data_IF_679113117694
#
_entry.id   IF_679113117694
#
_cell.length_a   1.000
_cell.length_b   1.000
_cell.length_c   1.000
_cell.angle_alpha   90.00
_cell.angle_beta   90.00
_cell.angle_gamma   90.00
#
_symmetry.space_group_name_H-M   'P 1'
#
loop_
_entity.id
_entity.type
_entity.pdbx_description
1 polymer ?
#
# COMPACT_ATOMS: atom_id res chain seq x y z
N UNK A 1 -11.12 -40.04 35.71
CA UNK A 1 -10.09 -39.01 35.85
C UNK A 1 -10.43 -37.91 35.30
N UNK A 2 -11.05 -36.68 36.10
CA UNK A 2 -11.92 -35.39 35.34
C UNK A 2 -10.15 -34.65 35.38
N UNK A 3 -10.47 -34.16 33.96
CA UNK A 3 -9.49 -33.26 33.79
C UNK A 3 -10.40 -31.62 33.72
N UNK A 4 -9.82 -30.40 34.35
CA UNK A 4 -10.43 -29.06 35.18
C UNK A 4 -9.94 -28.74 33.03
N UNK A 5 -10.99 -27.77 32.60
CA UNK A 5 -10.64 -26.84 31.73
C UNK A 5 -10.35 -24.90 32.44
N UNK A 6 -9.60 -25.43 32.57
CA UNK A 6 -9.20 -23.39 33.72
C UNK A 6 -8.54 -22.58 32.43
N UNK A 7 -9.34 -21.67 32.84
CA UNK A 7 -9.98 -20.36 32.19
C UNK A 7 -8.36 -19.78 31.46
N UNK A 8 -7.90 -19.40 30.54
CA UNK A 8 -6.79 -18.47 30.16
C UNK A 8 -7.97 -17.50 29.41
N UNK A 9 -7.96 -16.32 30.31
CA UNK A 9 -8.66 -15.25 29.76
C UNK A 9 -7.28 -14.40 29.28
N UNK A 10 -7.22 -14.33 27.92
CA UNK A 10 -6.16 -12.97 27.08
C UNK A 10 -6.99 -11.90 27.01
N UNK A 11 -6.85 -11.22 27.81
CA UNK A 11 -6.82 -9.39 28.00
C UNK A 11 -5.88 -8.83 26.20
N UNK A 12 -7.07 -8.40 25.89
CA UNK A 12 -6.81 -8.08 24.58
C UNK A 12 -6.24 -6.82 24.50
N UNK A 13 -5.25 -6.18 24.67
CA UNK A 13 -4.75 -5.30 24.89
C UNK A 13 -3.72 -4.81 23.98
N UNK A 14 -4.46 -4.09 22.83
CA UNK A 14 -4.20 -3.28 21.59
C UNK A 14 -3.28 -2.40 22.13
N UNK A 15 -1.99 -2.10 22.33
CA UNK A 15 -1.45 -1.27 23.13
C UNK A 15 -1.39 -0.07 21.80
N UNK A 16 -2.13 0.72 21.69
CA UNK A 16 -2.33 1.50 20.88
C UNK A 16 -1.71 2.55 21.33
N UNK A 17 -0.07 3.14 20.80
CA UNK A 17 0.76 3.81 20.82
C UNK A 17 -0.09 5.19 19.75
N UNK A 18 -0.66 5.57 20.80
CA UNK A 18 -1.37 7.38 20.09
C UNK A 18 -0.22 7.97 20.10
N UNK A 19 -0.22 8.40 18.14
CA UNK A 19 0.85 9.07 17.55
C UNK A 19 0.36 10.59 17.79
N UNK A 20 1.59 11.14 18.96
CA UNK A 20 1.63 12.42 18.95
C UNK A 20 2.04 13.19 17.86
N UNK A 21 1.10 14.60 17.08
CA UNK A 21 2.14 15.00 16.08
C UNK A 21 2.96 16.22 16.71
N UNK A 22 4.40 16.84 16.26
CA UNK A 22 5.31 17.63 17.44
C UNK A 22 4.36 18.75 17.12
N UNK A 23 3.34 19.01 16.16
CA UNK A 23 3.11 20.45 15.45
C UNK A 23 1.82 20.91 15.07
N UNK A 24 1.42 21.64 14.96
CA UNK A 24 -0.65 22.17 14.58
C UNK A 24 -0.37 23.17 13.41
N UNK A 25 -0.78 22.99 12.55
CA UNK A 25 -1.10 24.23 11.88
C UNK A 25 -2.30 25.33 12.90
N UNK A 26 -1.84 26.68 12.29
CA UNK A 26 -2.46 27.51 13.65
C UNK A 26 -3.32 28.52 12.17
N UNK A 27 -4.40 29.00 12.34
CA UNK A 27 -5.15 29.88 11.13
C UNK A 27 -4.53 31.12 11.74
N UNK A 28 -4.81 32.50 10.76
CA UNK A 28 -5.02 33.38 10.98
C UNK A 28 -6.11 34.10 12.25
N UNK A 29 -5.76 34.02 13.70
CA UNK A 29 -6.46 33.90 14.56
C UNK A 29 -6.23 33.31 15.90
N UNK A 30 -5.15 32.42 15.57
CA UNK A 30 -4.53 31.75 16.94
C UNK A 30 -5.91 30.12 16.96
N UNK A 31 -6.74 29.65 15.84
CA UNK A 31 -7.38 28.94 15.84
C UNK A 31 -6.96 27.50 15.30
N UNK A 32 -6.55 26.50 16.19
CA UNK A 32 -5.88 25.15 15.67
C UNK A 32 -6.84 24.66 14.19
N UNK A 33 -5.94 24.34 13.08
CA UNK A 33 -6.63 23.75 12.11
C UNK A 33 -6.74 22.34 12.24
N UNK A 34 -7.72 21.54 11.72
CA UNK A 34 -7.56 20.25 11.64
C UNK A 34 -6.51 19.73 10.42
N UNK A 35 -6.02 18.51 11.49
CA UNK A 35 -5.18 17.92 10.26
C UNK A 35 -5.68 17.15 9.19
N UNK A 36 -5.21 17.55 7.77
CA UNK A 36 -6.15 16.40 6.77
C UNK A 36 -5.13 15.73 6.28
N UNK A 37 -5.92 14.60 6.49
CA UNK A 37 -5.54 13.18 6.35
C UNK A 37 -5.48 12.89 4.74
N UNK A 38 -4.57 12.26 4.02
CA UNK A 38 -4.26 11.44 2.29
C UNK A 38 -4.64 9.77 2.71
N UNK A 39 -5.76 9.63 2.21
CA UNK A 39 -5.68 8.25 1.84
C UNK A 39 -5.47 7.51 0.56
N UNK A 40 -4.28 6.99 0.47
CA UNK A 40 -4.19 6.21 -0.94
C UNK A 40 -4.40 4.84 -0.94
N UNK A 41 -5.68 4.12 -1.74
CA UNK A 41 -6.19 3.02 -1.92
C UNK A 41 -4.99 2.14 -2.58
N UNK A 42 -5.36 0.78 -3.04
CA UNK A 42 -5.01 0.17 -3.95
C UNK A 42 -5.99 0.17 -5.64
N UNK A 43 -4.74 -0.11 -6.43
CA UNK A 43 -5.54 -0.34 -7.76
C UNK A 43 -4.17 -0.46 -8.87
N UNK A 44 -3.48 -0.98 -8.31
CA UNK A 44 -2.66 -1.65 -9.50
C UNK A 44 -2.17 -0.64 -10.90
N UNK A 45 -2.73 -0.86 -11.66
CA UNK A 45 -2.54 0.08 -13.23
C UNK A 45 -3.36 1.75 -12.71
N UNK A 46 -4.04 1.14 -12.36
CA UNK A 46 -5.32 2.54 -12.11
C UNK A 46 -4.36 3.56 -10.48
N UNK A 47 -3.62 3.15 -10.48
CA UNK A 47 -3.10 4.14 -9.53
C UNK A 47 -2.05 5.46 -9.75
N UNK A 48 -1.89 5.31 -11.15
CA UNK A 48 -1.85 6.77 -11.80
C UNK A 48 -2.41 7.70 -11.48
N UNK A 49 -3.93 7.92 -11.02
CA UNK A 49 -4.55 8.88 -10.79
C UNK A 49 -4.01 9.26 -9.39
N UNK A 50 -3.21 8.46 -8.85
CA UNK A 50 -3.02 9.28 -7.31
C UNK A 50 -2.10 10.57 -7.39
N UNK A 51 -1.06 10.47 -8.85
CA UNK A 51 -0.28 11.47 -9.22
C UNK A 51 -1.08 12.34 -9.40
N UNK A 52 -2.05 12.29 -10.03
CA UNK A 52 -2.88 13.24 -10.80
C UNK A 52 -3.63 14.10 -9.78
N UNK A 53 -4.48 13.30 -8.31
CA UNK A 53 -4.85 13.77 -6.77
C UNK A 53 -3.68 15.10 -6.20
N UNK A 54 -2.95 13.96 -5.95
CA UNK A 54 -1.15 15.19 -5.14
C UNK A 54 -1.33 16.10 -5.84
N UNK A 55 -1.47 16.08 -7.74
CA UNK A 55 -0.86 17.41 -8.27
C UNK A 55 -2.07 18.56 -8.23
N UNK A 56 -3.31 18.42 -8.05
CA UNK A 56 -4.24 19.01 -7.81
C UNK A 56 -4.14 19.81 -6.18
N UNK A 57 -3.82 18.78 -5.85
CA UNK A 57 -3.77 19.09 -3.86
C UNK A 57 -2.47 20.03 -4.33
N UNK A 58 -1.67 19.94 -4.60
CA UNK A 58 -0.57 21.42 -4.67
C UNK A 58 -0.53 22.32 -4.70
N UNK A 59 -1.14 22.35 -6.69
CA UNK A 59 -1.96 23.33 -7.34
C UNK A 59 -2.49 23.85 -6.32
N UNK A 60 -3.70 23.77 -5.57
CA UNK A 60 -4.93 24.30 -4.49
C UNK A 60 -4.09 24.78 -3.31
N UNK A 61 -3.17 24.34 -3.14
CA UNK A 61 -2.15 24.32 -1.83
C UNK A 61 -2.87 23.89 -1.11
N UNK A 62 -3.69 23.04 -0.69
CA UNK A 62 -4.27 21.97 0.23
C UNK A 62 -3.10 21.56 0.97
N UNK A 63 -2.91 21.11 2.48
CA UNK A 63 -1.89 20.90 3.07
C UNK A 63 -2.11 19.31 3.60
N UNK A 64 -0.97 18.12 3.04
CA UNK A 64 -1.68 17.19 4.03
C UNK A 64 -0.57 16.91 4.68
N UNK A 65 -0.84 17.01 6.12
CA UNK A 65 -0.55 16.27 7.11
C UNK A 65 -0.10 15.20 7.68
N UNK A 66 -0.86 14.02 6.78
CA UNK A 66 -0.90 12.94 7.11
C UNK A 66 -1.05 11.78 5.69
N UNK A 67 -0.16 10.99 5.75
CA UNK A 67 -0.32 9.85 4.57
C UNK A 67 -0.33 8.34 4.96
N UNK A 68 -1.56 7.57 4.60
CA UNK A 68 -2.07 6.02 5.15
C UNK A 68 -2.20 5.90 3.33
N UNK A 69 -1.10 4.37 2.94
CA UNK A 69 -1.21 4.04 2.17
C UNK A 69 -1.43 2.73 1.55
N UNK A 70 -1.69 2.17 1.16
CA UNK A 70 -2.70 0.95 0.92
C UNK A 70 -1.77 0.24 -0.95
N UNK A 71 -0.72 -0.78 -0.92
CA UNK A 71 -0.23 -1.57 -2.23
C UNK A 71 0.28 -0.16 -3.15
N UNK A 72 -0.24 0.14 -4.17
CA UNK A 72 -0.03 1.21 -5.37
C UNK A 72 0.35 2.28 -4.33
N UNK A 73 -1.02 2.75 -3.30
CA UNK A 73 -0.72 3.99 -2.68
C UNK A 73 0.40 3.93 -1.45
N UNK A 74 0.72 3.22 -1.07
CA UNK A 74 2.03 3.04 -0.47
C UNK A 74 3.09 3.58 -0.75
N UNK A 75 3.01 2.77 -2.77
CA UNK A 75 4.39 3.12 -3.60
C UNK A 75 4.39 4.72 -3.47
N UNK A 76 3.22 5.40 -3.81
CA UNK A 76 3.03 6.67 -4.31
C UNK A 76 3.17 7.27 -3.10
N UNK A 77 2.24 7.09 -2.17
CA UNK A 77 2.29 7.39 -0.91
C UNK A 77 3.54 7.73 -0.19
N UNK A 78 4.70 6.53 0.15
CA UNK A 78 5.73 6.97 0.23
C UNK A 78 6.70 7.43 -0.40
N UNK A 79 6.34 7.36 -2.07
CA UNK A 79 7.73 8.53 -2.98
C UNK A 79 7.62 10.24 -2.29
N UNK A 80 6.54 10.44 -2.23
CA UNK A 80 5.87 11.55 -1.83
C UNK A 80 5.80 11.59 -0.46
N UNK A 81 5.86 11.10 0.36
CA UNK A 81 5.82 11.49 2.13
C UNK A 81 7.52 11.86 1.63
N UNK A 82 8.22 10.69 1.48
CA UNK A 82 9.58 10.67 1.09
C UNK A 82 9.83 12.42 0.37
N UNK A 83 9.44 13.25 -0.39
CA UNK A 83 10.16 13.87 -1.56
C UNK A 83 8.21 14.68 -1.96
N UNK A 84 8.08 15.73 -0.80
CA UNK A 84 6.25 16.30 -1.20
C UNK A 84 6.63 17.49 -2.58
N UNK A 85 7.30 16.89 -3.46
CA UNK A 85 7.29 17.86 -4.63
C UNK A 85 6.88 16.95 -5.80
N UNK A 86 5.57 17.03 -6.12
CA UNK A 86 4.73 16.15 -6.99
C UNK A 86 5.51 16.08 -8.54
N UNK A 87 6.42 16.96 -8.63
CA UNK A 87 6.40 16.77 -10.18
C UNK A 87 7.85 16.22 -9.81
N UNK A 88 8.76 16.34 -9.21
CA UNK A 88 10.00 15.18 -8.88
C UNK A 88 9.45 13.91 -9.20
N UNK A 89 8.38 13.58 -8.07
CA UNK A 89 8.14 12.40 -7.59
C UNK A 89 6.98 11.77 -9.00
N UNK A 90 6.48 12.12 -9.74
CA UNK A 90 6.25 12.28 -11.20
C UNK A 90 7.22 11.47 -11.98
N UNK A 91 8.47 12.77 -12.32
CA UNK A 91 9.28 12.39 -12.72
C UNK A 91 10.07 11.09 -12.93
N UNK A 92 9.74 11.03 -11.29
CA UNK A 92 10.99 9.57 -11.12
C UNK A 92 10.08 8.03 -11.49
N UNK A 93 8.64 8.71 -11.01
CA UNK A 93 8.37 7.52 -11.77
C UNK A 93 8.24 7.17 -12.87
N UNK A 94 8.32 8.16 -13.90
CA UNK A 94 8.47 7.99 -15.34
C UNK A 94 9.32 7.51 -15.59
N UNK A 95 10.40 7.61 -15.54
CA UNK A 95 12.34 7.07 -15.22
C UNK A 95 11.64 5.46 -14.91
N UNK A 96 11.21 5.39 -14.25
CA UNK A 96 11.30 3.92 -13.65
C UNK A 96 10.75 3.39 -14.62
N UNK A 97 9.03 4.01 -15.48
CA UNK A 97 8.73 3.09 -16.44
C UNK A 97 9.01 2.33 -17.51
N UNK A 98 10.08 3.96 -18.09
CA UNK A 98 10.83 3.65 -18.98
C UNK A 98 11.46 2.99 -19.16
N UNK A 99 12.45 2.55 -18.25
CA UNK A 99 13.24 1.99 -18.07
C UNK A 99 13.07 0.76 -17.65
N UNK A 100 11.70 0.06 -17.37
CA UNK A 100 11.05 -0.77 -17.08
C UNK A 100 11.05 -2.16 -18.32
N UNK A 101 11.63 -3.77 -18.03
CA UNK A 101 11.33 -4.50 -18.99
C UNK A 101 10.02 -5.37 -19.01
N UNK A 102 8.65 -4.15 -19.51
CA UNK A 102 7.57 -4.27 -19.37
C UNK A 102 7.31 -6.13 -19.79
N UNK A 103 8.56 -6.74 -20.26
CA UNK A 103 7.86 -8.49 -20.25
C UNK A 103 7.85 -9.23 -19.34
N UNK A 104 9.10 -8.67 -18.27
CA UNK A 104 9.09 -9.01 -17.30
C UNK A 104 8.35 -8.72 -16.24
N UNK A 105 7.60 -8.37 -16.18
CA UNK A 105 6.16 -7.43 -14.80
C UNK A 105 5.26 -8.00 -15.40
N UNK A 106 5.12 -9.21 -16.41
CA UNK A 106 3.97 -10.61 -16.64
C UNK A 106 2.37 -9.24 -16.47
N UNK A 107 2.77 -7.87 -16.81
CA UNK A 107 1.65 -7.43 -16.75
C UNK A 107 0.77 -7.33 -18.31
N UNK A 108 1.24 -8.38 -19.07
CA UNK A 108 0.74 -8.82 -20.24
C UNK A 108 -0.85 -9.42 -20.13
N UNK A 109 -0.97 -10.01 -18.54
CA UNK A 109 -2.18 -10.77 -18.12
C UNK A 109 -3.36 -9.61 -17.74
N UNK A 110 -2.47 -8.54 -16.91
CA UNK A 110 -3.76 -7.12 -16.24
C UNK A 110 -4.10 -6.34 -16.99
N UNK A 111 -2.64 -6.04 -17.95
CA UNK A 111 -3.42 -4.89 -18.80
C UNK A 111 -4.05 -5.62 -20.24
N UNK A 112 -5.04 -5.89 -20.09
CA UNK A 112 -6.47 -6.22 -21.05
C UNK A 112 -6.31 -4.70 -22.15
N UNK A 113 -5.98 -4.64 -23.15
CA UNK A 113 -6.18 -3.11 -24.36
C UNK A 113 -7.88 -3.06 -23.92
N UNK A 114 -7.05 -1.35 -22.99
CA UNK A 114 -8.62 -0.40 -22.42
C UNK A 114 -9.36 -0.16 -23.83
N UNK A 115 -9.42 -1.02 -25.31
CA UNK A 115 -10.15 -0.19 -25.94
C UNK A 115 -11.12 -0.54 -27.04
N UNK A 116 -11.00 -2.62 -26.62
CA UNK A 116 -12.20 -2.87 -27.57
C UNK A 116 -12.39 -4.07 -26.75
N UNK A 117 -14.02 -3.81 -26.64
CA UNK A 117 -14.94 -5.40 -25.76
C UNK A 117 -13.92 -6.71 -26.29
N UNK A 118 -13.67 -7.87 -26.09
CA UNK A 118 -12.96 -8.61 -26.16
C UNK A 118 -14.34 -9.86 -26.24
N UNK A 119 -14.31 -10.13 -28.28
CA UNK A 119 -14.84 -10.94 -29.20
C UNK A 119 -15.12 -11.98 -28.01
N UNK A 120 -16.33 -13.44 -28.04
CA UNK A 120 -16.69 -14.22 -27.61
C UNK A 120 -15.63 -15.44 -27.56
N UNK A 121 -14.83 -15.59 -28.48
CA UNK A 121 -12.99 -16.53 -28.32
C UNK A 121 -12.31 -15.73 -27.31
N UNK A 122 -11.99 -14.61 -27.25
CA UNK A 122 -11.43 -14.06 -26.05
C UNK A 122 -11.57 -13.97 -24.97
N UNK A 123 -12.96 -13.88 -24.49
CA UNK A 123 -14.12 -14.09 -23.11
C UNK A 123 -14.01 -15.58 -22.81
N UNK A 124 -13.87 -16.36 -23.68
CA UNK A 124 -13.58 -17.71 -23.54
C UNK A 124 -12.21 -17.86 -23.50
N UNK A 125 -11.43 -17.72 -24.15
CA UNK A 125 -10.11 -17.87 -23.65
C UNK A 125 -9.42 -17.76 -22.27
N UNK A 126 -10.18 -15.64 -21.96
CA UNK A 126 -8.98 -15.76 -20.56
C UNK A 126 -10.17 -16.46 -19.52
N UNK A 127 -11.15 -16.96 -19.39
CA UNK A 127 -11.65 -17.91 -18.14
C UNK A 127 -11.13 -19.34 -18.41
N UNK A 128 -10.50 -19.53 -19.33
CA UNK A 128 -9.70 -20.65 -19.39
C UNK A 128 -8.72 -20.41 -19.00
N UNK A 129 -7.92 -19.53 -19.16
CA UNK A 129 -6.53 -18.75 -18.62
C UNK A 129 -6.50 -18.63 -17.08
N UNK A 130 -7.34 -17.95 -16.60
CA UNK A 130 -7.82 -17.67 -15.12
C UNK A 130 -8.68 -18.83 -14.34
N UNK A 131 -8.97 -19.94 -15.22
CA UNK A 131 -9.00 -21.38 -14.74
C UNK A 131 -7.91 -22.09 -14.76
N UNK A 132 -7.32 -22.12 -15.61
CA UNK A 132 -5.79 -22.11 -15.35
C UNK A 132 -5.14 -22.03 -13.91
N UNK A 133 -5.27 -20.62 -14.23
CA UNK A 133 -4.48 -19.83 -13.56
C UNK A 133 -4.88 -20.08 -11.39
N UNK A 134 -5.88 -20.33 -11.24
CA UNK A 134 -6.56 -20.65 -10.14
C UNK A 134 -6.06 -21.97 -10.01
N UNK A 135 -6.14 -22.73 -10.76
CA UNK A 135 -5.44 -24.20 -10.81
C UNK A 135 -4.35 -24.41 -9.81
N UNK A 136 -3.10 -23.36 -10.92
CA UNK A 136 -2.01 -23.26 -10.80
C UNK A 136 -1.49 -22.61 -9.64
N UNK A 137 -2.27 -21.76 -8.85
CA UNK A 137 -2.72 -21.95 -7.68
C UNK A 137 -2.33 -22.37 -6.65
N UNK A 138 -2.89 -23.83 -6.51
CA UNK A 138 -2.64 -25.12 -5.94
C UNK A 138 -1.56 -25.63 -5.60
N UNK A 139 -0.24 -25.05 -6.47
CA UNK A 139 0.85 -25.24 -6.31
C UNK A 139 2.18 -24.67 -6.28
N UNK A 140 1.83 -23.36 -6.24
CA UNK A 140 2.78 -22.74 -6.23
C UNK A 140 2.26 -21.19 -5.40
N UNK A 141 3.03 -20.27 -4.46
CA UNK A 141 2.56 -19.24 -3.67
C UNK A 141 2.83 -18.33 -4.61
N UNK A 142 2.94 -17.91 -5.84
CA UNK A 142 3.09 -16.42 -5.99
C UNK A 142 3.17 -17.13 -7.84
N UNK A 143 3.30 -15.99 -8.64
CA UNK A 143 3.51 -16.30 -10.16
C UNK A 143 4.79 -14.91 -10.37
N UNK A 144 4.74 -14.36 -10.37
CA UNK A 144 5.80 -12.81 -9.67
C UNK A 144 7.24 -13.60 -9.26
N UNK A 145 8.45 -13.25 -9.53
CA UNK A 145 9.45 -13.11 -8.92
C UNK A 145 9.44 -12.34 -8.08
N UNK A 146 9.44 -12.30 -6.78
CA UNK A 146 9.47 -11.21 -5.46
C UNK A 146 10.67 -10.30 -5.99
N UNK A 147 12.18 -10.60 -6.56
CA UNK A 147 13.16 -9.87 -6.90
C UNK A 147 13.07 -8.11 -7.88
N UNK A 148 11.47 -8.63 -8.46
CA UNK A 148 11.23 -7.36 -9.42
C UNK A 148 10.44 -6.88 -8.84
N UNK A 149 9.88 -6.94 -7.47
CA UNK A 149 8.99 -5.46 -6.72
C UNK A 149 10.09 -5.01 -6.20
N UNK A 150 11.03 -5.71 -5.50
CA UNK A 150 12.31 -5.18 -4.30
C UNK A 150 13.09 -4.47 -5.31
N UNK A 151 13.26 -4.35 -6.78
CA UNK A 151 14.24 -3.62 -7.56
C UNK A 151 13.22 -2.05 -7.90
N UNK A 152 12.01 -2.41 -7.89
CA UNK A 152 11.42 -1.29 -8.08
C UNK A 152 11.07 -0.61 -7.07
N UNK A 153 10.95 -0.73 -5.87
CA UNK A 153 11.19 -0.10 -4.87
C UNK A 153 12.48 0.47 -4.05
N UNK A 154 13.43 -0.15 -4.94
CA UNK A 154 14.73 0.42 -4.86
C UNK A 154 15.31 1.58 -5.59
N UNK A 155 14.21 1.70 -6.76
CA UNK A 155 14.22 3.00 -7.86
C UNK A 155 13.34 3.92 -7.63
N UNK A 156 12.30 3.53 -7.07
CA UNK A 156 11.43 4.61 -6.47
C UNK A 156 11.04 5.04 -5.04
N UNK A 157 11.95 4.16 -4.28
CA UNK A 157 12.06 5.26 -2.73
C UNK A 157 13.11 4.92 -2.38
N UNK A 158 13.70 6.01 -1.91
CA UNK A 158 14.97 6.27 -0.82
C UNK A 158 14.88 4.93 0.05
N UNK A 159 16.41 4.98 0.41
CA UNK A 159 16.63 4.15 1.64
C UNK A 159 16.18 5.15 3.04
N UNK A 160 16.29 4.24 3.87
CA UNK A 160 15.80 4.96 5.13
C UNK A 160 14.84 4.36 5.74
N UNK A 161 14.46 4.85 6.96
CA UNK A 161 12.98 4.45 8.13
C UNK A 161 11.69 5.24 7.30
N UNK A 162 10.62 4.89 7.28
CA UNK A 162 9.41 5.63 7.49
C UNK A 162 9.63 6.72 8.22
N UNK A 163 9.71 6.00 9.28
CA UNK A 163 9.32 7.51 10.50
C UNK A 163 10.49 8.73 10.44
N UNK A 164 11.01 8.54 9.16
CA UNK A 164 11.98 9.67 9.21
C UNK A 164 11.51 10.67 7.59
N UNK A 165 9.99 10.02 7.32
CA UNK A 165 9.78 10.90 5.87
C UNK A 165 9.44 12.40 6.30
N UNK A 166 9.60 13.04 5.12
CA UNK A 166 9.63 14.97 5.40
C UNK A 166 7.71 14.97 5.99
N UNK A 167 7.13 14.14 5.41
CA UNK A 167 5.09 13.84 5.95
C UNK A 167 5.22 12.38 6.68
N UNK A 168 4.43 12.35 7.96
CA UNK A 168 4.19 11.27 8.23
C UNK A 168 3.24 10.52 7.58
N UNK A 169 4.09 9.02 7.42
CA UNK A 169 3.72 8.23 6.19
C UNK A 169 3.34 6.43 7.02
N UNK A 170 2.24 5.99 6.59
CA UNK A 170 1.66 4.44 7.15
C UNK A 170 1.85 3.83 5.89
N UNK A 171 2.34 2.65 5.87
CA UNK A 171 1.69 1.94 4.46
C UNK A 171 0.73 0.97 5.38
N UNK A 172 -0.15 0.58 4.76
CA UNK A 172 -1.21 -0.46 5.39
C UNK A 172 -0.93 -1.92 4.96
N UNK A 173 -0.64 -3.18 5.60
CA UNK A 173 -0.87 -4.35 5.25
C UNK A 173 -1.64 -5.23 6.11
N UNK A 174 -1.64 -6.69 5.36
CA UNK A 174 -2.77 -7.48 6.01
C UNK A 174 -2.19 -8.56 6.76
N UNK A 175 -2.07 -9.00 8.27
CA UNK A 175 -1.95 -9.88 9.19
C UNK A 175 -2.75 -11.14 8.60
N UNK A 176 -3.03 -12.12 7.79
CA UNK A 176 -3.31 -13.39 7.49
C UNK A 176 -3.55 -13.85 8.36
N UNK A 177 -3.51 -13.78 9.56
CA UNK A 177 -3.94 -14.74 10.53
C UNK A 177 -5.16 -14.28 11.73
N UNK A 178 -4.49 -13.06 11.64
CA UNK A 178 -5.93 -12.57 12.73
C UNK A 178 -6.76 -11.83 12.10
N UNK A 179 -6.79 -11.51 10.58
CA UNK A 179 -7.79 -11.05 9.31
C UNK A 179 -7.63 -9.84 9.63
N UNK A 180 -6.40 -8.54 10.02
CA UNK A 180 -6.61 -7.58 10.73
C UNK A 180 -5.57 -6.47 9.70
N UNK A 181 -6.09 -5.36 9.62
CA UNK A 181 -4.89 -4.35 9.35
C UNK A 181 -3.79 -4.18 10.06
N UNK A 182 -2.53 -4.14 9.34
CA UNK A 182 -1.57 -4.09 10.05
C UNK A 182 -0.77 -2.63 9.15
N UNK A 183 -0.88 -1.33 10.28
CA UNK A 183 -0.65 -0.07 9.89
C UNK A 183 0.86 -0.48 10.50
N UNK A 184 2.15 0.14 9.11
CA UNK A 184 3.59 0.12 9.37
C UNK A 184 3.97 1.58 9.39
N UNK A 185 4.47 1.97 10.74
CA UNK A 185 5.10 3.39 10.75
C UNK A 185 6.36 3.06 11.46
N UNK A 186 6.94 2.32 11.58
CA UNK A 186 8.43 1.77 12.13
C UNK A 186 9.03 1.54 11.06
N UNK A 187 10.70 1.74 11.05
CA UNK A 187 11.30 0.84 10.61
C UNK A 187 11.46 0.79 8.85
N UNK A 188 12.19 0.38 8.03
CA UNK A 188 12.35 0.28 6.52
C UNK A 188 11.30 0.94 5.58
N UNK A 189 11.18 1.79 5.22
CA UNK A 189 9.95 2.39 3.90
C UNK A 189 9.90 1.19 2.79
N UNK A 190 11.10 1.14 2.37
CA UNK A 190 11.31 -0.10 1.42
C UNK A 190 10.58 -1.36 2.04
N UNK A 191 11.06 -1.96 2.96
CA UNK A 191 10.18 -2.96 3.96
C UNK A 191 8.39 -2.70 3.54
N UNK A 192 8.42 -2.28 4.77
CA UNK A 192 6.70 -1.39 4.51
C UNK A 192 6.17 -1.06 3.88
N UNK A 193 6.55 -0.59 2.90
CA UNK A 193 5.85 -0.56 1.38
C UNK A 193 6.00 -1.89 0.63
N UNK A 194 7.04 -3.11 0.60
CA UNK A 194 6.71 -3.93 -0.04
C UNK A 194 5.77 -4.95 0.21
N UNK A 195 5.73 -4.73 2.08
CA UNK A 195 4.71 -5.64 2.64
C UNK A 195 2.97 -4.96 2.03
N UNK A 196 2.98 -4.29 2.17
CA UNK A 196 1.68 -3.63 1.69
C UNK A 196 1.19 -3.84 0.17
N UNK A 197 2.48 -4.77 -0.68
CA UNK A 197 2.05 -4.69 -2.10
C UNK A 197 2.62 -6.14 -2.44
N UNK A 198 2.57 -6.72 -1.11
CA UNK A 198 2.55 -8.72 -1.53
C UNK A 198 1.44 -9.32 -1.96
N UNK A 199 0.75 -8.62 -3.00
CA UNK A 199 -0.39 -8.88 -3.88
C UNK A 199 -1.07 -10.89 -3.76
N UNK A 200 -1.61 -10.77 -2.81
CA UNK A 200 -2.41 -12.88 -3.05
C UNK A 200 -2.03 -13.37 -4.40
N UNK A 201 -1.74 -14.14 -4.28
CA UNK A 201 -2.04 -15.05 -6.15
C UNK A 201 -0.77 -14.07 -6.93
N UNK A 202 -0.06 -12.98 -6.64
CA UNK A 202 0.81 -13.08 -7.54
C UNK A 202 2.76 -12.80 -6.73
N UNK A 203 2.35 -12.30 -5.58
CA UNK A 203 3.30 -12.73 -4.68
C UNK A 203 3.15 -13.42 -3.49
N UNK A 204 4.15 -14.12 -2.72
CA UNK A 204 4.09 -14.77 -1.99
C UNK A 204 3.91 -14.23 -0.68
N UNK A 205 3.13 -13.76 0.57
CA UNK A 205 3.11 -13.23 1.91
C UNK A 205 4.31 -13.53 2.17
N UNK A 206 4.35 -12.26 3.35
CA UNK A 206 6.02 -12.47 3.97
C UNK A 206 5.68 -12.92 5.74
N UNK A 207 6.02 -13.99 6.21
CA UNK A 207 6.28 -14.50 7.50
C UNK A 207 7.33 -13.75 7.88
N UNK A 208 6.80 -12.54 9.19
CA UNK A 208 7.82 -12.26 10.49
C UNK A 208 7.00 -12.13 11.51
N UNK A 209 7.81 -12.52 12.90
CA UNK A 209 7.08 -12.45 14.19
C UNK A 209 6.09 -13.29 14.30
N UNK A 210 5.57 -14.57 13.76
CA UNK A 210 4.23 -15.41 13.85
C UNK A 210 3.30 -14.32 13.04
N UNK A 211 3.49 -13.56 12.15
CA UNK A 211 2.66 -12.87 11.38
C UNK A 211 2.74 -13.50 9.85
N UNK A 212 1.70 -13.45 9.22
CA UNK A 212 1.62 -13.87 7.94
C UNK A 212 1.37 -12.87 7.13
N UNK A 213 2.05 -12.21 6.70
CA UNK A 213 1.65 -10.90 6.01
C UNK A 213 1.60 -10.45 4.45
N UNK A 214 0.46 -9.92 4.10
CA UNK A 214 0.19 -9.83 2.81
C UNK A 214 -0.30 -8.53 2.45
N UNK A 215 -1.00 -8.24 1.24
CA UNK A 215 -1.39 -6.70 0.84
C UNK A 215 -2.16 -6.01 1.56
N UNK A 216 -2.29 -4.84 1.70
CA UNK A 216 -3.21 -3.87 2.75
C UNK A 216 -4.78 -4.34 1.98
N UNK A 217 -4.64 -4.27 0.74
CA UNK A 217 -6.06 -4.08 -0.04
C UNK A 217 -7.05 -5.23 -0.01
N UNK A 218 -6.35 -6.63 0.50
CA UNK A 218 -7.14 -7.55 0.98
C UNK A 218 -8.32 -6.89 2.42
N UNK A 219 -8.06 -6.23 3.39
CA UNK A 219 -8.72 -5.67 4.68
C UNK A 219 -9.29 -4.46 4.25
N UNK A 220 -7.68 -3.30 3.78
CA UNK A 220 -8.48 -1.90 4.12
C UNK A 220 -7.58 -1.59 2.49
N UNK A 221 -8.73 -1.70 1.40
CA UNK A 221 -8.38 -1.19 -0.18
C UNK A 221 -8.00 0.71 -0.29
N UNK A 222 -8.70 1.15 0.79
CA UNK A 222 -8.32 2.83 1.30
C UNK A 222 -8.06 2.29 2.48
N UNK A 223 -7.14 3.42 2.89
CA UNK A 223 -6.92 3.42 4.31
C UNK A 223 -6.97 4.86 4.81
N UNK A 224 -8.34 4.58 5.12
CA UNK A 224 -9.35 5.74 5.92
C UNK A 224 -8.89 5.65 7.58
N UNK A 225 -9.40 4.42 8.39
CA UNK A 225 -9.28 4.30 9.34
C UNK A 225 -7.59 4.46 10.16
N UNK A 226 -6.44 3.64 8.82
CA UNK A 226 -5.32 3.92 9.66
C UNK A 226 -5.21 5.39 9.50
N UNK A 227 -5.44 6.31 8.43
CA UNK A 227 -5.07 8.04 8.40
C UNK A 227 -5.49 8.62 9.76
N UNK A 228 -6.90 7.90 9.94
CA UNK A 228 -7.31 8.77 11.31
C UNK A 228 -6.12 7.92 12.19
N UNK A 229 -6.35 6.49 12.48
CA UNK A 229 -5.21 6.70 13.52
C UNK A 229 -3.84 6.87 13.97
N UNK A 230 -3.53 7.68 12.42
CA UNK A 230 -2.40 8.34 12.70
C UNK A 230 -2.24 9.67 12.60
N UNK A 231 -4.11 10.24 13.49
CA UNK A 231 -4.67 11.64 13.55
C UNK A 231 -5.03 12.33 12.42
N UNK A 232 -4.87 11.99 11.36
CA UNK A 232 -6.03 12.38 10.38
C UNK A 232 -7.04 13.27 11.00
N UNK A 233 -8.27 14.20 11.66
CA UNK A 233 -9.23 14.90 11.86
C UNK A 233 -10.32 15.23 10.74
N UNK A 234 -9.76 15.54 9.54
CA UNK A 234 -10.75 15.77 8.16
C UNK A 234 -10.00 14.72 6.65
#
# INVERSE_FOLDING_TARGET
>A
MHFAFSRYGFANRHNRVIYKPEKRNIAKGGAVLPRIGLALGGGGARGAAHFGVLKVLEEERIPIDVIAGTSMGAIVGGMYAQHPDISAVIDRFENFIRNMDYESFGLKYIATDAGQEPHLLQKFAKTIAQRIYISSMGSRSGIMKPEFLDNALRELLDRGNIQDAKIPFGAVATDLNSGSALLIREGSIRRAVRRSSLIPGYLPPEEDNGRLITDGGVIEPVPVDSAKEMGAEV
#
